data_IF_056064120589
#
_entry.id   IF_056064120589
#
_cell.length_a   1.000
_cell.length_b   1.000
_cell.length_c   1.000
_cell.angle_alpha   90.00
_cell.angle_beta   90.00
_cell.angle_gamma   90.00
#
_symmetry.space_group_name_H-M   'P 1'
#
loop_
_entity.id
_entity.type
_entity.pdbx_description
1 polymer ?
#
# COMPACT_ATOMS: atom_id res chain seq x y z
N UNK A 1 -14.20 -18.05 3.84
CA UNK A 1 -13.36 -17.10 4.69
C UNK A 1 -13.65 -15.85 4.35
N UNK A 2 -12.77 -14.97 5.58
CA UNK A 2 -12.76 -13.34 5.26
C UNK A 2 -11.18 -13.22 4.77
N UNK A 3 -11.09 -12.69 3.23
CA UNK A 3 -10.16 -12.14 2.55
C UNK A 3 -9.74 -10.96 3.37
N UNK A 4 -8.48 -10.92 3.72
CA UNK A 4 -8.03 -9.54 3.96
C UNK A 4 -7.03 -9.08 3.00
N UNK A 5 -6.73 -7.35 2.57
CA UNK A 5 -5.76 -6.96 2.08
C UNK A 5 -5.36 -5.81 3.24
N UNK A 6 -4.07 -5.87 3.06
CA UNK A 6 -3.08 -5.03 3.98
C UNK A 6 -2.05 -3.91 3.01
N UNK A 7 -2.10 -2.64 3.08
CA UNK A 7 -1.66 -1.53 2.51
C UNK A 7 -0.63 -0.75 3.34
N UNK A 8 0.43 -0.64 3.04
CA UNK A 8 0.54 0.56 3.61
C UNK A 8 1.39 1.64 2.45
N UNK A 9 1.44 3.04 2.94
CA UNK A 9 1.98 4.25 1.59
C UNK A 9 2.87 4.68 2.93
N UNK A 10 4.32 4.99 2.22
CA UNK A 10 5.61 5.33 2.37
C UNK A 10 5.35 6.29 1.66
N UNK A 11 5.63 7.81 2.12
CA UNK A 11 5.81 8.88 1.34
C UNK A 11 6.87 9.97 2.26
N UNK A 12 7.19 10.96 1.66
CA UNK A 12 7.93 12.18 2.48
C UNK A 12 6.94 13.33 2.34
N UNK A 13 6.90 14.06 3.04
CA UNK A 13 6.24 15.50 3.71
C UNK A 13 4.78 15.49 3.23
N UNK A 14 4.19 13.87 3.21
CA UNK A 14 2.95 13.74 2.61
C UNK A 14 1.46 13.45 3.94
N UNK A 15 1.95 14.57 4.32
CA UNK A 15 1.31 14.15 6.48
C UNK A 15 -0.23 14.78 5.82
N UNK A 16 0.15 16.23 5.05
CA UNK A 16 -1.69 17.12 5.02
C UNK A 16 -2.23 16.18 3.71
N UNK A 17 -1.42 15.39 2.73
CA UNK A 17 -2.33 14.49 1.84
C UNK A 17 -2.54 13.52 2.58
N UNK A 18 -2.24 13.13 3.34
CA UNK A 18 -2.58 11.35 3.93
C UNK A 18 -3.88 11.89 5.23
N UNK A 19 -3.52 13.13 5.87
CA UNK A 19 -4.58 13.34 6.69
C UNK A 19 -5.76 13.03 6.37
N UNK A 20 -6.29 13.21 5.80
CA UNK A 20 -7.87 12.89 5.07
C UNK A 20 -7.81 11.29 5.32
N UNK A 21 -7.30 11.18 4.72
CA UNK A 21 -7.38 9.68 4.72
C UNK A 21 -6.93 8.92 6.18
N UNK A 22 -7.09 9.28 7.07
CA UNK A 22 -7.02 8.87 8.59
C UNK A 22 -7.79 9.24 9.28
N UNK A 23 -9.15 9.44 8.83
CA UNK A 23 -10.31 9.81 9.09
C UNK A 23 -11.47 9.06 8.37
N UNK A 24 -13.21 8.66 9.09
CA UNK A 24 -13.66 8.50 8.06
C UNK A 24 -14.30 9.63 7.16
N UNK A 25 -14.64 9.44 6.29
CA UNK A 25 -15.44 10.01 5.36
C UNK A 25 -16.47 8.65 4.13
N UNK A 26 -17.41 9.46 4.02
CA UNK A 26 -18.61 8.97 3.52
C UNK A 26 -18.72 8.44 2.11
N UNK A 27 -17.79 9.50 1.23
CA UNK A 27 -17.76 9.44 0.27
C UNK A 27 -16.67 8.62 -0.64
N UNK A 28 -16.36 8.29 0.22
CA UNK A 28 -15.27 6.66 -0.38
C UNK A 28 -16.00 5.87 -0.36
N UNK A 29 -15.46 4.95 -1.54
CA UNK A 29 -16.08 4.00 -1.94
C UNK A 29 -15.43 2.78 -0.90
N UNK A 30 -14.41 3.23 -0.08
CA UNK A 30 -13.82 2.40 1.02
C UNK A 30 -13.92 3.58 2.14
N UNK A 31 -14.52 2.38 3.41
CA UNK A 31 -14.58 2.98 4.46
C UNK A 31 -12.92 2.74 5.81
N UNK A 32 -12.71 2.12 5.82
CA UNK A 32 -11.24 2.36 6.44
C UNK A 32 -10.28 3.46 6.64
N UNK A 33 -9.81 3.40 7.66
CA UNK A 33 -8.90 4.73 7.93
C UNK A 33 -7.85 4.12 8.03
N UNK A 34 -6.76 4.90 7.49
CA UNK A 34 -5.21 4.12 7.53
C UNK A 34 -4.57 5.12 8.78
N UNK A 35 -3.98 4.78 9.77
CA UNK A 35 -3.03 4.72 10.91
C UNK A 35 -1.91 5.10 10.26
N UNK A 36 -1.28 6.06 10.59
CA UNK A 36 0.14 6.92 10.87
C UNK A 36 0.72 6.10 11.92
N UNK A 37 1.99 5.14 11.00
CA UNK A 37 3.16 4.94 12.04
C UNK A 37 3.99 5.77 12.67
N UNK A 38 4.03 5.84 14.10
CA UNK A 38 4.94 6.62 14.94
C UNK A 38 5.87 6.49 14.54
N UNK A 39 6.98 7.77 14.45
CA UNK A 39 8.59 7.81 14.25
C UNK A 39 8.98 7.84 15.65
N UNK A 40 8.28 7.14 16.56
CA UNK A 40 9.39 6.56 17.91
C UNK A 40 9.99 5.29 18.11
N UNK A 41 10.16 4.88 17.13
CA UNK A 41 10.94 3.52 16.40
C UNK A 41 12.02 4.16 15.90
N UNK A 42 12.60 5.14 15.65
CA UNK A 42 14.09 5.65 15.40
C UNK A 42 14.40 6.32 15.99
N UNK A 43 14.25 6.51 17.50
CA UNK A 43 14.58 7.39 18.63
C UNK A 43 15.98 7.41 19.09
N UNK A 44 17.20 7.02 18.26
CA UNK A 44 18.22 7.18 18.18
C UNK A 44 18.93 8.75 17.38
N UNK A 45 18.10 9.39 16.98
CA UNK A 45 18.53 10.57 16.40
C UNK A 45 16.92 11.38 17.29
N UNK A 46 18.08 12.41 17.83
CA UNK A 46 17.14 13.39 18.55
C UNK A 46 16.39 14.86 18.10
N UNK A 47 16.21 14.59 16.70
CA UNK A 47 15.60 15.61 15.45
C UNK A 47 14.77 14.73 14.54
N UNK A 48 13.40 15.30 14.55
CA UNK A 48 12.39 14.66 13.68
C UNK A 48 13.16 15.08 12.01
N UNK A 49 14.21 13.94 11.52
CA UNK A 49 14.00 14.01 10.06
C UNK A 49 12.16 14.80 9.60
N UNK A 50 12.58 15.96 8.51
CA UNK A 50 11.67 15.95 7.67
C UNK A 50 11.08 15.05 6.60
N UNK A 51 11.36 13.95 6.62
CA UNK A 51 12.21 13.09 5.75
C UNK A 51 11.45 11.77 5.25
N UNK A 52 10.32 11.02 5.79
CA UNK A 52 9.40 10.02 5.34
C UNK A 52 8.69 9.43 6.52
N UNK A 53 7.32 8.85 6.11
CA UNK A 53 6.52 8.64 7.32
C UNK A 53 5.71 7.23 6.38
N UNK A 54 5.32 6.89 7.16
CA UNK A 54 4.48 5.26 6.81
C UNK A 54 2.93 5.30 7.21
N UNK A 55 2.22 4.99 6.90
CA UNK A 55 0.40 5.18 6.84
C UNK A 55 0.26 3.18 6.74
N UNK A 56 -0.46 2.88 7.40
CA UNK A 56 -0.57 1.67 7.00
C UNK A 56 -2.65 1.60 7.36
N UNK A 57 -3.11 0.49 6.55
CA UNK A 57 -4.27 -0.10 6.56
C UNK A 57 -4.52 -1.47 6.75
N UNK A 58 -5.62 -1.96 7.24
CA UNK A 58 -6.13 -3.35 7.05
C UNK A 58 -7.14 -3.25 6.11
N UNK A 59 -7.76 -4.07 5.18
CA UNK A 59 -9.37 -4.04 4.30
C UNK A 59 -9.57 -5.45 4.59
N UNK A 60 -10.88 -5.64 4.71
CA UNK A 60 -11.54 -6.63 4.60
C UNK A 60 -12.56 -6.59 3.70
N UNK A 61 -12.29 -7.94 2.87
CA UNK A 61 -13.15 -8.56 1.62
C UNK A 61 -12.64 -7.48 0.67
N UNK A 62 -12.67 -7.51 -0.31
CA UNK A 62 -12.95 -6.52 -1.52
C UNK A 62 -13.27 -5.32 -1.60
N UNK A 63 -13.68 -4.65 -0.30
CA UNK A 63 -14.08 -3.50 0.04
C UNK A 63 -13.09 -2.13 -0.36
N UNK A 64 -11.74 -2.35 -0.82
CA UNK A 64 -11.03 -1.26 -1.45
C UNK A 64 -10.60 -1.63 -2.97
N UNK A 65 -11.38 -1.54 -3.91
CA UNK A 65 -11.79 -1.04 -5.15
C UNK A 65 -11.41 0.40 -4.61
N UNK A 66 -10.99 1.20 -6.17
CA UNK A 66 -10.76 2.24 -6.41
C UNK A 66 -9.58 2.69 -5.35
N UNK A 67 -9.31 2.43 -4.73
CA UNK A 67 -7.81 3.17 -3.20
C UNK A 67 -7.29 3.57 -4.11
N UNK A 68 -6.44 2.48 -5.11
CA UNK A 68 -4.90 2.55 -5.91
C UNK A 68 -5.25 3.73 -7.04
N UNK A 69 -6.51 3.83 -7.22
CA UNK A 69 -6.85 4.93 -8.64
C UNK A 69 -6.94 6.86 -7.86
N UNK A 70 -7.52 6.64 -6.09
CA UNK A 70 -7.54 7.59 -5.27
C UNK A 70 -6.61 7.86 -4.95
N UNK A 71 -5.43 6.95 -4.44
CA UNK A 71 -3.91 7.67 -4.22
C UNK A 71 -2.86 8.15 -5.72
N UNK A 72 -3.49 7.92 -6.73
CA UNK A 72 -2.93 8.60 -8.00
C UNK A 72 -3.22 9.92 -7.96
N UNK A 73 -4.50 9.80 -7.84
CA UNK A 73 -4.83 11.37 -7.81
C UNK A 73 -4.57 12.47 -7.36
N UNK A 74 -4.04 12.22 -5.96
CA UNK A 74 -3.72 12.80 -4.78
C UNK A 74 -2.33 13.79 -5.26
N UNK A 75 -2.79 14.85 -4.69
CA UNK A 75 -1.36 16.38 -5.03
C UNK A 75 -0.19 15.75 -4.58
N UNK A 76 0.43 15.01 -4.02
CA UNK A 76 1.48 14.08 -3.56
C UNK A 76 2.79 15.58 -3.58
N UNK A 77 3.65 15.88 -2.43
CA UNK A 77 4.43 16.85 -2.73
C UNK A 77 5.52 16.44 -3.23
N UNK A 78 5.88 15.39 -3.21
CA UNK A 78 7.12 14.55 -3.58
C UNK A 78 6.66 13.05 -4.03
N UNK A 79 5.93 13.12 -5.82
CA UNK A 79 5.71 12.31 -6.04
C UNK A 79 6.38 10.80 -6.34
N UNK A 80 7.81 11.01 -6.84
CA UNK A 80 8.99 10.32 -6.48
C UNK A 80 9.09 9.67 -5.35
N UNK A 81 8.91 9.98 -4.35
CA UNK A 81 9.21 8.98 -3.00
C UNK A 81 7.67 8.18 -2.66
N UNK A 82 6.60 8.08 -3.48
CA UNK A 82 5.05 7.36 -3.26
C UNK A 82 5.89 6.37 -3.52
N UNK A 83 5.72 5.20 -2.40
CA UNK A 83 5.92 3.68 -2.68
C UNK A 83 4.21 3.16 -1.80
N UNK A 84 3.65 2.53 -2.22
CA UNK A 84 2.62 1.84 -2.08
C UNK A 84 2.71 0.49 -1.90
N UNK A 85 2.87 -0.26 -0.71
CA UNK A 85 3.06 -1.80 -0.77
C UNK A 85 1.49 -2.27 -0.50
N UNK A 86 0.66 -3.70 -1.27
CA UNK A 86 0.43 -4.22 -1.12
C UNK A 86 0.09 -5.46 -1.01
N UNK A 87 -0.59 -6.31 0.00
CA UNK A 87 -0.48 -7.56 0.17
C UNK A 87 -1.70 -7.82 0.39
N UNK A 88 -2.33 -9.44 -0.29
CA UNK A 88 -3.44 -9.49 -0.12
C UNK A 88 -3.56 -10.80 0.25
N UNK A 89 -4.34 -11.41 1.31
CA UNK A 89 -4.10 -12.80 1.86
C UNK A 89 -3.67 -14.02 1.12
N UNK A 90 -4.00 -14.30 -0.02
CA UNK A 90 -3.38 -14.89 -1.18
C UNK A 90 -2.18 -14.94 -1.85
N UNK A 91 -1.39 -13.13 -1.57
CA UNK A 91 -0.25 -13.19 -1.91
C UNK A 91 1.16 -13.70 -1.30
N UNK A 92 1.99 -13.99 -1.56
CA UNK A 92 3.25 -14.55 -1.16
C UNK A 92 4.15 -13.62 -0.62
N UNK A 93 4.07 -12.08 -1.03
CA UNK A 93 5.30 -11.27 -0.81
C UNK A 93 4.10 -9.78 -0.95
N UNK A 94 4.43 -8.95 -0.41
CA UNK A 94 3.91 -7.34 -0.19
C UNK A 94 4.11 -6.68 -2.46
N UNK A 95 3.21 -6.47 -2.92
CA UNK A 95 3.62 -6.09 -4.43
C UNK A 95 4.03 -5.01 -4.11
N UNK A 96 4.77 -3.89 -5.15
CA UNK A 96 5.03 -2.37 -5.02
C UNK A 96 4.47 -1.57 -6.02
N UNK A 97 3.99 -0.36 -5.55
CA UNK A 97 3.38 0.33 -6.48
C UNK A 97 4.13 1.84 -6.12
N UNK A 98 4.50 2.53 -7.36
CA UNK A 98 4.97 3.81 -7.20
C UNK A 98 4.36 4.81 -8.42
N UNK A 99 4.67 6.28 -8.23
CA UNK A 99 4.57 7.03 -9.29
C UNK A 99 5.71 7.21 -10.07
N UNK A 100 5.08 6.52 -11.37
CA UNK A 100 6.09 6.79 -12.77
C UNK A 100 5.18 7.69 -13.84
N UNK A 101 5.66 8.62 -14.29
CA UNK A 101 4.59 9.47 -14.95
C UNK A 101 3.58 10.34 -14.71
N UNK A 102 3.19 10.37 -13.09
CA UNK A 102 1.86 10.84 -12.76
C UNK A 102 1.02 9.33 -12.54
N UNK A 103 1.48 8.31 -12.90
CA UNK A 103 0.48 6.99 -12.76
C UNK A 103 1.36 6.42 -11.71
N UNK A 104 0.14 5.42 -10.81
CA UNK A 104 0.66 4.91 -9.87
C UNK A 104 0.69 3.18 -10.46
N UNK A 105 2.14 3.29 -11.36
CA UNK A 105 1.93 1.36 -11.55
C UNK A 105 2.51 0.46 -10.87
N UNK A 106 2.31 -0.40 -10.48
CA UNK A 106 2.97 -1.94 -9.93
C UNK A 106 4.59 -1.61 -10.59
N UNK A 107 5.63 -1.85 -9.83
CA UNK A 107 6.80 -2.16 -10.02
C UNK A 107 6.99 -3.33 -10.14
N UNK A 108 7.56 -4.48 -11.19
CA UNK A 108 7.88 -5.43 -11.16
C UNK A 108 9.25 -5.90 -10.17
N UNK A 109 8.45 -7.28 -9.12
CA UNK A 109 9.74 -7.82 -8.56
C UNK A 109 9.98 -8.65 -8.76
N UNK A 110 11.75 -8.74 -8.68
CA UNK A 110 12.28 -10.17 -9.20
C UNK A 110 11.82 -11.17 -8.46
N UNK A 111 11.64 -12.69 -9.48
CA UNK A 111 10.88 -13.67 -9.23
C UNK A 111 9.77 -13.44 -8.90
N UNK A 112 8.61 -12.78 -9.21
CA UNK A 112 7.24 -12.49 -8.72
C UNK A 112 6.55 -12.94 -10.34
N UNK A 113 5.48 -13.08 -10.10
CA UNK A 113 4.48 -13.31 -10.90
C UNK A 113 3.08 -13.04 -10.59
N UNK A 114 2.60 -12.05 -11.19
CA UNK A 114 0.73 -11.50 -10.80
C UNK A 114 0.15 -12.11 -11.76
N UNK A 115 -0.76 -13.50 -11.10
CA UNK A 115 -1.71 -13.51 -11.88
C UNK A 115 -3.21 -12.60 -11.62
N UNK A 116 -3.60 -12.52 -12.41
CA UNK A 116 -5.12 -12.12 -12.38
C UNK A 116 -6.33 -13.00 -11.39
N UNK A 117 -7.03 -12.50 -10.52
CA UNK A 117 -7.85 -13.38 -10.19
C UNK A 117 -9.65 -12.28 -9.59
N UNK A 118 -10.10 -12.82 -9.92
CA UNK A 118 -11.55 -12.42 -9.96
C UNK A 118 -11.51 -11.71 -8.26
N UNK A 119 -11.21 -12.54 -7.34
CA UNK A 119 -11.58 -12.36 -5.78
C UNK A 119 -10.47 -11.37 -5.54
N UNK A 120 -9.57 -10.89 -6.42
CA UNK A 120 -8.46 -10.06 -5.75
C UNK A 120 -8.83 -8.76 -7.04
N UNK A 121 -8.58 -7.53 -6.06
CA UNK A 121 -8.38 -6.23 -6.75
C UNK A 121 -7.34 -5.97 -7.25
N UNK A 122 -6.22 -6.79 -7.14
CA UNK A 122 -5.24 -6.31 -8.08
C UNK A 122 -4.26 -7.52 -8.48
N UNK A 123 -5.41 -8.60 -8.25
CA UNK A 123 -4.83 -10.32 -9.05
C UNK A 123 -4.17 -11.20 -7.65
N UNK A 124 -3.18 -11.64 -7.36
CA UNK A 124 -2.50 -12.95 -7.07
C UNK A 124 -0.84 -12.51 -7.28
N UNK A 125 -0.35 -12.24 -6.42
CA UNK A 125 1.12 -12.14 -6.34
C UNK A 125 2.34 -13.15 -6.33
N UNK A 126 2.59 -14.53 -6.87
CA UNK A 126 3.60 -15.51 -6.21
C UNK A 126 4.34 -15.64 -6.58
N UNK A 127 5.52 -16.03 -6.03
CA UNK A 127 6.83 -16.39 -5.86
C UNK A 127 7.46 -17.18 -7.14
N UNK A 128 7.88 -16.97 -7.91
CA UNK A 128 8.38 -17.82 -8.53
C UNK A 128 9.44 -18.78 -8.45
N UNK A 129 10.21 -18.63 -7.35
CA UNK A 129 11.08 -18.94 -6.90
C UNK A 129 10.59 -20.27 -5.81
N UNK A 130 9.26 -20.42 -5.02
CA UNK A 130 8.77 -21.50 -4.17
C UNK A 130 9.41 -22.85 -4.74
N UNK A 131 9.62 -23.64 -4.37
CA UNK A 131 9.82 -24.93 -4.18
C UNK A 131 8.23 -25.58 -3.90
N UNK A 132 8.03 -26.31 -5.26
CA UNK A 132 6.69 -27.32 -5.32
C UNK A 132 6.76 -28.18 -4.32
N UNK A 133 5.25 -27.24 -2.74
CA UNK A 133 5.14 -28.10 -1.74
C UNK A 133 5.76 -27.65 -0.06
N UNK A 134 6.26 -26.13 -0.34
CA UNK A 134 6.25 -25.60 0.65
C UNK A 134 5.08 -24.63 0.57
N UNK A 135 4.28 -24.74 1.74
CA UNK A 135 3.51 -23.58 2.13
C UNK A 135 3.74 -22.81 3.53
N UNK A 136 3.19 -22.00 3.74
CA UNK A 136 3.86 -20.81 4.80
C UNK A 136 3.62 -20.97 6.24
#
# INVERSE_FOLDING_TARGET
MSRFAEVMVLARRAEGVMEPLTRPDENREWHQCFTRVDDGMFDGASMPTEECYVWVVQFIRHNWRGLLSHLESLAWPDPSSVQVLVRDEDDDCFGLWMIYDGKLVEVPLPRTEREPFSASVTGVLSRTDRRVGEHP
#
